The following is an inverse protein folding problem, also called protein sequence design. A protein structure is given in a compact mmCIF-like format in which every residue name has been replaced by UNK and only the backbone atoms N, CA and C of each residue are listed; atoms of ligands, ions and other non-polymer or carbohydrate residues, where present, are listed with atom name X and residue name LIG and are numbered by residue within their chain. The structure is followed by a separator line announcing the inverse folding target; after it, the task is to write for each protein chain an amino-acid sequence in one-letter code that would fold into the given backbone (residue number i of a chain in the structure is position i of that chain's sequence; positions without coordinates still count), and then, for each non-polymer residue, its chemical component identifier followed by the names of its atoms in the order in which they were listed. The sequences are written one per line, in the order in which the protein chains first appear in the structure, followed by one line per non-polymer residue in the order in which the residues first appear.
data_IF_175399004598
#
_entry.id   IF_175399004598
#
_cell.length_a   1.000
_cell.length_b   1.000
_cell.length_c   1.000
_cell.angle_alpha   90.00
_cell.angle_beta   90.00
_cell.angle_gamma   90.00
#
_symmetry.space_group_name_H-M   'P 1'
#
loop_
_entity.id
_entity.type
_entity.pdbx_description
1 polymer ?
#
# COMPACT_ATOMS: atom_id res chain seq x y z
N UNK A 1 14.43 -67.62 11.86
CA UNK A 1 14.50 -66.21 11.18
C UNK A 1 13.06 -65.90 10.39
N UNK A 2 12.16 -65.29 10.38
CA UNK A 2 11.24 -65.12 9.69
C UNK A 2 10.28 -63.78 10.44
N UNK A 3 9.97 -63.25 9.09
CA UNK A 3 10.01 -61.61 8.50
C UNK A 3 9.06 -60.79 9.88
N UNK A 4 9.48 -59.72 10.40
CA UNK A 4 8.83 -58.74 10.71
C UNK A 4 8.07 -57.86 10.22
N UNK A 5 6.56 -57.28 10.25
CA UNK A 5 5.28 -57.03 9.69
C UNK A 5 5.49 -55.44 9.99
N UNK A 6 4.79 -55.03 8.55
CA UNK A 6 4.17 -53.46 8.78
C UNK A 6 4.96 -52.30 8.46
N UNK A 7 4.91 -51.67 6.93
CA UNK A 7 5.28 -50.63 7.12
C UNK A 7 3.80 -49.53 7.00
N UNK A 8 3.74 -49.04 8.20
CA UNK A 8 2.99 -47.77 8.47
C UNK A 8 3.64 -46.54 8.12
N UNK A 9 3.26 -45.71 7.50
CA UNK A 9 3.64 -44.20 7.70
C UNK A 9 3.80 -43.55 6.24
N UNK A 10 2.15 -43.04 6.07
CA UNK A 10 2.46 -41.98 5.12
C UNK A 10 3.18 -40.74 5.67
N UNK A 11 3.64 -40.03 5.02
CA UNK A 11 4.44 -38.63 5.07
C UNK A 11 5.03 -38.12 4.13
N UNK A 12 4.20 -37.80 3.05
CA UNK A 12 4.19 -37.33 1.59
C UNK A 12 4.13 -35.48 2.33
N UNK A 13 5.34 -34.86 3.01
CA UNK A 13 5.10 -33.57 3.65
C UNK A 13 4.88 -32.59 2.28
N UNK A 14 3.42 -32.35 2.35
CA UNK A 14 2.95 -30.94 1.50
C UNK A 14 4.11 -29.81 1.65
N UNK A 15 4.86 -29.86 0.81
CA UNK A 15 5.84 -28.26 1.24
C UNK A 15 4.75 -27.03 0.67
N UNK A 16 3.57 -26.27 1.89
CA UNK A 16 3.23 -25.47 1.96
C UNK A 16 3.99 -24.24 1.64
N UNK A 17 3.44 -23.81 0.24
CA UNK A 17 4.59 -22.17 0.22
C UNK A 17 4.02 -21.27 1.19
N UNK A 18 4.17 -21.14 2.29
CA UNK A 18 4.00 -19.75 2.90
C UNK A 18 4.60 -18.69 2.23
N UNK A 19 3.50 -17.88 1.02
CA UNK A 19 3.69 -16.40 0.67
C UNK A 19 3.65 -15.44 2.04
N UNK A 20 4.93 -15.39 2.14
CA UNK A 20 4.73 -13.89 3.32
C UNK A 20 4.71 -12.68 2.61
N UNK A 21 3.51 -12.34 2.41
CA UNK A 21 3.26 -11.18 2.55
C UNK A 21 3.43 -10.04 2.78
N UNK A 22 4.93 -9.31 2.90
CA UNK A 22 5.09 -8.70 3.50
C UNK A 22 4.30 -7.10 3.16
N UNK A 23 3.54 -6.88 4.41
CA UNK A 23 2.79 -5.48 4.68
C UNK A 23 3.92 -4.27 3.89
N UNK A 24 3.20 -4.51 2.81
CA UNK A 24 3.74 -2.57 2.16
C UNK A 24 3.50 -1.29 2.84
N UNK A 25 4.05 -0.53 3.01
CA UNK A 25 4.05 0.42 4.00
C UNK A 25 3.03 1.41 2.70
N UNK A 26 2.18 1.61 3.28
CA UNK A 26 1.41 3.40 2.26
C UNK A 26 0.97 4.30 2.81
N UNK A 27 1.10 5.41 2.36
CA UNK A 27 1.50 7.10 2.56
C UNK A 27 -0.33 7.51 1.88
N UNK A 28 -1.40 8.11 2.81
CA UNK A 28 -1.61 9.36 1.67
C UNK A 28 -1.57 10.19 1.26
N UNK A 29 -2.04 10.37 0.19
CA UNK A 29 -1.72 12.03 -0.34
C UNK A 29 -2.44 12.83 -0.66
N UNK A 30 -2.59 14.07 -1.11
CA UNK A 30 -3.20 15.00 -1.87
C UNK A 30 -2.78 15.24 -3.35
N UNK A 31 -3.43 14.46 -4.49
CA UNK A 31 -3.08 14.57 -5.61
C UNK A 31 -3.47 15.43 -6.32
N UNK A 32 -2.27 16.62 -7.05
CA UNK A 32 -2.71 17.78 -7.93
C UNK A 32 -3.37 17.02 -9.40
N UNK A 33 -4.54 17.94 -9.49
CA UNK A 33 -5.26 17.65 -10.54
C UNK A 33 -5.11 18.44 -11.45
N UNK A 34 -5.67 18.71 -12.98
CA UNK A 34 -6.05 19.30 -13.49
C UNK A 34 -7.21 19.89 -13.35
N UNK A 35 -8.05 19.47 -12.87
CA UNK A 35 -9.37 19.62 -12.85
C UNK A 35 -9.57 21.27 -12.33
N UNK A 36 -10.19 22.41 -12.59
CA UNK A 36 -10.51 23.28 -11.65
C UNK A 36 -12.10 23.10 -10.89
N UNK A 37 -12.64 21.98 -10.60
CA UNK A 37 -13.63 21.81 -9.72
C UNK A 37 -13.39 20.66 -8.95
N UNK A 38 -12.39 19.51 -9.26
CA UNK A 38 -11.63 18.96 -8.09
C UNK A 38 -10.25 18.60 -8.30
N UNK A 39 -9.36 20.12 -7.62
CA UNK A 39 -8.48 20.33 -7.45
C UNK A 39 -7.54 19.14 -6.91
N UNK A 40 -7.88 18.71 -5.88
CA UNK A 40 -7.10 17.44 -5.53
C UNK A 40 -8.36 16.00 -5.12
N UNK A 41 -7.16 15.09 -5.44
CA UNK A 41 -8.34 13.95 -4.47
C UNK A 41 -7.41 12.70 -4.26
N UNK A 42 -7.63 12.37 -3.03
CA UNK A 42 -7.19 11.37 -2.00
C UNK A 42 -6.41 10.29 -2.94
N UNK A 43 -5.45 9.93 -2.98
CA UNK A 43 -4.88 8.30 -2.91
C UNK A 43 -3.85 8.03 -2.21
N UNK A 44 -3.92 6.75 -1.88
CA UNK A 44 -2.89 5.44 -0.97
C UNK A 44 -1.92 5.13 -1.90
N UNK A 45 -1.01 5.41 -1.70
CA UNK A 45 0.19 5.05 -2.87
C UNK A 45 1.19 4.61 -1.75
N UNK A 46 2.49 3.14 -2.29
CA UNK A 46 3.64 2.86 -1.45
C UNK A 46 4.27 4.09 -1.33
N UNK A 47 4.85 4.22 -0.19
CA UNK A 47 5.94 4.84 0.39
C UNK A 47 6.96 4.80 -0.42
N UNK A 48 7.29 4.15 -1.42
CA UNK A 48 8.60 4.11 -2.21
C UNK A 48 8.03 5.02 -3.34
N UNK A 49 6.69 5.70 -3.79
CA UNK A 49 6.68 6.49 -5.38
C UNK A 49 6.53 7.83 -4.15
N UNK A 50 6.24 8.09 -2.98
CA UNK A 50 6.31 9.39 -2.79
C UNK A 50 7.07 10.55 -3.52
N UNK A 51 8.32 10.30 -3.17
CA UNK A 51 9.34 10.97 -3.67
C UNK A 51 8.50 11.89 -5.34
N UNK A 52 8.31 10.93 -6.19
CA UNK A 52 7.96 10.87 -7.49
C UNK A 52 6.44 11.90 -7.45
N UNK A 53 6.05 11.11 -6.33
CA UNK A 53 4.50 11.83 -6.52
C UNK A 53 4.83 13.52 -5.82
N UNK A 54 5.37 13.77 -4.91
CA UNK A 54 5.71 15.28 -4.62
C UNK A 54 6.12 16.00 -5.24
N UNK A 55 7.61 15.19 -6.68
CA UNK A 55 8.28 15.89 -7.35
C UNK A 55 7.21 16.51 -8.48
N UNK A 56 6.01 16.14 -8.46
CA UNK A 56 4.87 16.31 -9.13
C UNK A 56 4.06 17.10 -8.76
N UNK A 57 4.07 17.82 -7.50
CA UNK A 57 3.47 18.49 -6.73
C UNK A 57 2.20 18.28 -5.91
N UNK A 58 2.35 16.59 -5.70
CA UNK A 58 1.25 16.32 -4.43
C UNK A 58 2.04 16.51 -3.32
N UNK A 59 1.46 16.96 -2.06
CA UNK A 59 1.64 16.92 -0.66
C UNK A 59 0.86 15.51 -0.18
N UNK A 60 1.80 15.52 1.32
CA UNK A 60 1.23 14.45 1.90
C UNK A 60 0.07 14.82 3.20
N UNK A 61 -1.33 13.88 2.88
CA UNK A 61 -2.45 14.35 3.39
C UNK A 61 -2.11 14.60 5.05
N UNK A 62 -2.47 15.49 5.77
CA UNK A 62 -2.72 15.61 6.80
C UNK A 62 -3.34 14.82 8.38
N UNK A 63 -2.56 13.89 8.35
CA UNK A 63 -3.29 12.55 9.18
C UNK A 63 -4.17 11.29 8.66
N UNK A 64 -4.14 10.97 9.44
CA UNK A 64 -4.61 9.45 8.64
C UNK A 64 -7.05 9.99 8.56
N UNK A 65 -7.41 11.21 9.18
CA UNK A 65 -8.33 10.99 9.34
C UNK A 65 -8.85 12.36 8.11
N UNK A 66 -7.96 12.82 7.17
CA UNK A 66 -8.48 13.99 6.11
C UNK A 66 -9.41 13.01 5.06
N UNK A 67 -10.24 13.38 5.26
CA UNK A 67 -11.98 12.77 4.42
C UNK A 67 -11.77 13.65 2.86
N UNK A 68 -10.76 15.28 3.64
CA UNK A 68 -11.07 16.26 2.43
C UNK A 68 -9.43 17.12 2.43
N UNK A 69 -8.78 17.47 1.01
CA UNK A 69 -7.43 18.20 0.66
C UNK A 69 -7.71 19.34 0.75
N UNK A 70 -8.94 20.12 0.77
CA UNK A 70 -9.05 21.50 0.81
C UNK A 70 -9.01 22.02 2.16
N UNK A 71 -8.50 21.31 3.06
CA UNK A 71 -8.92 21.70 4.89
C UNK A 71 -7.73 21.86 5.38
N UNK A 72 -7.05 21.74 4.18
CA UNK A 72 -5.11 21.56 5.01
C UNK A 72 -4.68 22.63 4.64
N UNK A 73 -5.24 23.94 4.34
CA UNK A 73 -4.31 25.19 4.24
C UNK A 73 -3.06 25.60 3.49
N UNK A 74 -2.58 24.15 2.58
CA UNK A 74 -1.23 24.29 1.97
C UNK A 74 -1.07 23.99 0.38
N UNK A 75 -2.58 24.20 -0.43
CA UNK A 75 -2.47 24.74 -1.83
C UNK A 75 -1.63 25.91 -2.06
N UNK A 76 -0.79 25.72 -3.24
CA UNK A 76 -0.56 27.01 -3.97
C UNK A 76 -1.98 27.78 -4.95
N UNK A 77 -2.53 28.93 -4.12
CA UNK A 77 -3.70 29.50 -4.83
C UNK A 77 -3.44 29.75 -6.27
N UNK A 78 -4.59 29.56 -6.21
CA UNK A 78 -4.96 29.66 -7.73
C UNK A 78 -4.07 31.04 -8.82
N UNK A 79 -3.63 30.84 -9.90
CA UNK A 79 -2.91 31.94 -10.74
C UNK A 79 -3.85 32.67 -11.31
#
# INVERSE_FOLDING_TARGET
MTTKLVATGAFLAFLASASIALAEDKVTLCHVTESDSNPFVLITVSSNAVPAHVSHGDFIAPGETVENCDDSGGGPGPN
#
